data_IF_394346397415
#
_entry.id   IF_394346397415
#
_cell.length_a   1.000
_cell.length_b   1.000
_cell.length_c   1.000
_cell.angle_alpha   90.00
_cell.angle_beta   90.00
_cell.angle_gamma   90.00
#
_symmetry.space_group_name_H-M   'P 1'
#
loop_
_entity.id
_entity.type
_entity.pdbx_description
1 polymer ?
#
# COMPACT_ATOMS: atom_id res chain seq x y z
N UNK A 1 -9.02 -0.86 -7.32
CA UNK A 1 -9.72 -0.34 -7.81
C UNK A 1 -11.74 -0.61 -8.08
N UNK A 2 -12.54 0.61 -7.38
CA UNK A 2 -13.79 -0.23 -7.84
C UNK A 2 -15.05 0.92 -8.68
N UNK A 3 -16.24 1.18 -8.15
CA UNK A 3 -16.60 2.33 -8.90
C UNK A 3 -15.89 3.55 -8.87
N UNK A 4 -14.90 3.99 -7.56
CA UNK A 4 -14.42 5.10 -7.48
C UNK A 4 -12.67 4.37 -7.44
N UNK A 5 -12.01 5.61 -7.16
CA UNK A 5 -10.32 5.37 -7.21
C UNK A 5 -10.13 5.23 -5.47
N UNK A 6 -11.63 5.16 -4.76
CA UNK A 6 -11.17 4.85 -3.03
C UNK A 6 -10.72 3.47 -2.58
N UNK A 7 -11.35 2.81 -3.67
CA UNK A 7 -11.30 1.47 -2.88
C UNK A 7 -10.52 0.38 -3.48
N UNK A 8 -9.67 0.08 -2.56
CA UNK A 8 -8.31 -0.81 -2.97
C UNK A 8 -7.53 -0.87 -1.90
N UNK A 9 -6.40 -1.02 -1.68
CA UNK A 9 -5.60 -0.60 -0.70
C UNK A 9 -5.55 0.69 -0.39
N UNK A 10 -4.77 0.74 1.12
CA UNK A 10 -4.54 2.07 1.51
C UNK A 10 -3.90 2.90 0.66
N UNK A 11 -4.09 4.22 0.37
CA UNK A 11 -2.92 5.20 -0.89
C UNK A 11 -2.18 6.54 0.14
N UNK A 12 -1.51 6.99 -0.79
CA UNK A 12 -0.72 8.41 0.00
C UNK A 12 -1.89 9.13 0.61
N UNK A 13 -2.91 9.31 0.35
CA UNK A 13 -4.01 10.24 1.18
C UNK A 13 -5.42 9.67 0.52
N UNK A 14 -5.68 8.69 0.61
CA UNK A 14 -7.05 7.68 0.27
C UNK A 14 -6.99 6.26 1.29
N UNK A 15 -8.38 6.33 1.70
CA UNK A 15 -8.49 5.21 2.85
C UNK A 15 -8.23 3.73 2.66
N UNK A 16 -8.63 3.40 1.42
CA UNK A 16 -8.65 2.03 0.75
C UNK A 16 -9.94 1.41 1.03
N UNK A 17 -10.24 0.44 0.85
CA UNK A 17 -11.53 -0.34 1.57
C UNK A 17 -11.69 -0.73 3.15
N UNK A 18 -12.72 -0.31 3.61
CA UNK A 18 -12.88 -0.23 5.34
C UNK A 18 -14.30 -0.86 5.30
N UNK A 19 -14.42 -1.48 6.36
CA UNK A 19 -16.01 -1.80 6.82
C UNK A 19 -16.73 -0.53 6.58
N UNK A 20 -17.69 -0.72 6.06
CA UNK A 20 -18.46 0.28 5.47
C UNK A 20 -19.39 0.76 6.56
N UNK A 21 -19.62 0.28 7.63
CA UNK A 21 -20.02 0.70 9.03
C UNK A 21 -19.29 1.40 9.93
N UNK A 22 -17.79 1.58 9.22
CA UNK A 22 -17.20 2.47 10.19
C UNK A 22 -17.49 3.43 9.74
N UNK A 23 -17.61 3.94 8.09
CA UNK A 23 -17.84 5.52 7.76
C UNK A 23 -18.74 6.19 8.50
N UNK A 24 -20.29 5.37 8.53
CA UNK A 24 -21.20 6.22 9.27
C UNK A 24 -21.47 6.15 10.96
N UNK A 25 -20.65 4.95 11.48
CA UNK A 25 -19.94 5.40 12.62
C UNK A 25 -19.23 6.47 13.39
N UNK A 26 -18.48 7.21 12.43
CA UNK A 26 -17.37 8.14 12.54
C UNK A 26 -18.20 9.34 11.84
N UNK A 27 -19.18 9.51 11.20
CA UNK A 27 -19.95 10.51 10.81
C UNK A 27 -20.97 11.03 11.73
N UNK A 28 -21.65 9.98 12.24
CA UNK A 28 -22.57 9.76 13.53
C UNK A 28 -21.85 10.35 14.76
N UNK A 29 -21.19 10.26 15.16
CA UNK A 29 -19.71 10.31 16.71
C UNK A 29 -19.47 11.81 16.19
N UNK A 30 -18.67 12.02 15.43
CA UNK A 30 -18.38 14.12 14.99
C UNK A 30 -18.96 14.44 14.61
N UNK A 31 -20.35 14.70 13.99
CA UNK A 31 -21.27 14.90 13.24
C UNK A 31 -20.74 15.62 12.01
N UNK A 32 -20.10 14.45 11.60
CA UNK A 32 -19.76 14.87 9.87
C UNK A 32 -20.85 14.68 8.66
N UNK A 33 -20.67 15.88 8.27
CA UNK A 33 -21.43 15.87 6.92
C UNK A 33 -21.16 14.61 5.55
N UNK A 34 -21.81 14.10 4.66
CA UNK A 34 -20.99 13.46 4.30
C UNK A 34 -20.20 13.83 2.93
N UNK A 35 -20.13 15.09 2.65
CA UNK A 35 -18.86 15.63 2.01
C UNK A 35 -17.62 16.04 3.07
N UNK A 36 -17.78 16.11 4.16
CA UNK A 36 -16.59 15.83 5.02
C UNK A 36 -16.07 14.66 5.15
N UNK A 37 -16.89 13.78 5.43
CA UNK A 37 -16.79 12.48 4.96
C UNK A 37 -15.96 12.08 4.11
N UNK A 38 -16.25 12.69 2.78
CA UNK A 38 -15.53 11.89 1.57
C UNK A 38 -14.39 12.90 1.36
N UNK A 39 -14.10 13.76 1.83
CA UNK A 39 -12.47 14.52 2.01
C UNK A 39 -11.60 13.75 2.72
N UNK A 40 -12.33 13.28 4.56
CA UNK A 40 -11.37 12.22 5.17
C UNK A 40 -10.88 11.34 4.51
N UNK A 41 -11.67 10.15 3.35
CA UNK A 41 -11.35 9.50 3.38
C UNK A 41 -10.63 9.51 2.07
N UNK A 42 -10.72 10.36 1.12
CA UNK A 42 -10.34 11.07 0.02
C UNK A 42 -8.54 11.60 -0.01
N UNK A 43 -8.75 12.81 1.45
CA UNK A 43 -7.50 13.60 1.54
C UNK A 43 -6.69 13.41 2.89
N UNK A 44 -7.36 13.06 3.62
CA UNK A 44 -6.91 12.82 4.85
C UNK A 44 -6.31 11.91 5.98
N UNK A 45 -6.71 10.01 5.12
CA UNK A 45 -6.28 9.21 4.89
C UNK A 45 -4.75 8.46 4.35
N UNK A 46 -5.04 7.17 4.84
CA UNK A 46 -4.18 6.35 3.61
C UNK A 46 -2.76 6.61 4.74
N UNK A 47 -1.23 6.79 3.62
CA UNK A 47 -0.15 6.99 4.72
C UNK A 47 -0.09 8.19 5.10
N UNK A 48 -0.87 9.56 4.66
CA UNK A 48 -0.80 10.66 5.61
C UNK A 48 -1.50 10.56 6.99
N UNK A 49 -2.58 9.88 6.93
CA UNK A 49 -3.46 9.71 8.37
C UNK A 49 -2.92 9.00 8.95
N UNK A 50 -2.58 7.98 8.95
CA UNK A 50 -1.27 6.70 9.41
C UNK A 50 0.04 7.26 10.47
N UNK A 51 0.43 7.63 9.49
CA UNK A 51 1.54 8.32 9.65
C UNK A 51 1.35 9.65 10.50
N UNK A 52 1.06 10.77 9.54
CA UNK A 52 0.79 11.70 10.39
C UNK A 52 1.99 12.54 9.74
N UNK A 53 2.89 11.67 8.90
CA UNK A 53 4.07 12.68 8.27
C UNK A 53 3.81 13.52 6.75
N UNK A 54 3.59 12.73 5.90
CA UNK A 54 2.94 13.11 4.69
C UNK A 54 2.05 12.15 3.61
N UNK A 55 1.87 12.14 2.85
CA UNK A 55 1.21 11.69 1.61
C UNK A 55 2.28 11.40 0.27
N UNK A 56 3.32 12.23 0.23
CA UNK A 56 4.66 11.73 -0.11
C UNK A 56 5.56 10.91 0.29
N UNK A 57 5.39 8.79 -0.06
CA UNK A 57 6.43 8.01 0.14
C UNK A 57 7.82 8.58 0.73
N UNK A 58 8.51 9.34 0.39
CA UNK A 58 9.76 9.35 0.66
C UNK A 58 9.99 10.03 1.52
N UNK A 59 9.21 11.00 2.06
CA UNK A 59 9.11 11.72 3.33
C UNK A 59 9.13 11.02 4.44
N UNK A 60 7.70 9.86 3.75
CA UNK A 60 7.41 8.70 5.09
C UNK A 60 8.87 7.59 5.12
N UNK A 61 9.26 7.41 4.21
CA UNK A 61 10.95 6.53 4.56
C UNK A 61 11.61 7.27 5.01
N UNK A 62 11.38 8.83 5.28
CA UNK A 62 12.77 9.79 5.80
C UNK A 62 12.43 9.35 6.99
N UNK A 63 11.29 9.39 7.73
CA UNK A 63 10.80 9.88 8.97
C UNK A 63 10.92 7.94 9.50
N UNK A 64 10.74 7.19 9.00
CA UNK A 64 11.13 6.22 9.01
C UNK A 64 12.17 5.33 9.84
N UNK A 65 13.39 5.87 8.42
CA UNK A 65 14.40 6.04 8.93
C UNK A 65 14.99 6.50 10.54
N UNK A 66 14.51 7.55 10.58
CA UNK A 66 14.81 8.29 11.84
C UNK A 66 13.73 7.92 12.92
N UNK A 67 13.02 6.61 12.84
CA UNK A 67 13.12 6.15 14.20
C UNK A 67 11.00 6.85 14.01
N UNK A 68 10.62 6.72 13.69
CA UNK A 68 9.08 7.19 13.43
C UNK A 68 8.31 5.71 13.13
N UNK A 69 7.70 5.17 14.50
CA UNK A 69 6.94 4.68 14.69
C UNK A 69 5.67 4.39 13.98
N UNK A 70 4.91 5.43 13.68
CA UNK A 70 3.65 5.89 12.71
C UNK A 70 4.30 5.67 11.30
N UNK A 71 4.93 6.01 10.89
CA UNK A 71 5.64 5.87 9.56
C UNK A 71 5.69 4.68 9.12
N UNK A 72 6.23 3.63 10.24
CA UNK A 72 6.88 2.44 10.20
C UNK A 72 5.24 1.47 10.32
N UNK A 73 4.79 2.11 11.04
CA UNK A 73 3.10 0.95 10.82
C UNK A 73 2.48 1.47 9.25
N UNK A 74 2.65 2.49 9.08
CA UNK A 74 2.36 2.94 7.63
C UNK A 74 2.19 2.35 6.99
N UNK A 75 3.41 2.10 6.40
CA UNK A 75 4.75 0.75 5.96
C UNK A 75 3.88 -0.12 5.92
N UNK A 76 4.21 -1.01 6.91
CA UNK A 76 3.42 -2.94 7.20
C UNK A 76 1.65 -2.23 6.46
N UNK A 77 1.57 -1.86 7.21
CA UNK A 77 0.20 -1.61 6.98
C UNK A 77 0.00 -1.69 4.93
N UNK A 78 0.44 -0.86 4.26
CA UNK A 78 0.68 -0.61 2.99
C UNK A 78 0.91 -2.22 2.25
N UNK A 79 2.25 -2.16 2.68
CA UNK A 79 2.43 -3.71 2.56
C UNK A 79 1.91 -5.24 2.36
N UNK A 80 1.24 -5.11 3.42
CA UNK A 80 0.68 -6.36 3.64
C UNK A 80 -0.72 -6.20 3.21
N UNK A 81 -1.26 -4.98 2.87
CA UNK A 81 -2.93 -4.95 2.04
C UNK A 81 -2.57 -4.55 0.60
N UNK A 82 -1.16 -5.28 0.50
CA UNK A 82 -1.11 -5.20 -1.42
C UNK A 82 -1.01 -6.51 -1.81
N UNK A 83 -0.02 -7.40 -0.69
CA UNK A 83 -0.09 -8.54 -0.36
C UNK A 83 -1.56 -9.48 -0.47
N UNK A 84 -2.50 -9.17 0.50
CA UNK A 84 -3.39 -9.33 0.66
C UNK A 84 -4.51 -9.29 -0.77
N UNK A 85 -3.98 -7.92 -1.27
CA UNK A 85 -5.14 -7.63 -2.76
C UNK A 85 -4.35 -8.44 -3.67
N UNK A 86 -2.55 -9.09 -3.53
CA UNK A 86 -2.31 -9.69 -4.71
C UNK A 86 -3.00 -11.32 -4.68
N UNK A 87 -3.03 -11.97 -3.36
CA UNK A 87 -3.58 -13.14 -3.19
C UNK A 87 -4.86 -12.88 -3.19
N UNK A 88 -5.73 -12.56 -3.06
CA UNK A 88 -7.29 -12.20 -3.92
C UNK A 88 -7.16 -12.71 -5.33
N UNK A 89 -6.46 -11.46 -6.45
CA UNK A 89 -6.31 -11.90 -7.61
C UNK A 89 -5.82 -13.01 -8.03
N UNK A 90 -4.64 -13.63 -7.52
CA UNK A 90 -4.02 -15.03 -7.88
C UNK A 90 -5.47 -16.36 -7.46
N UNK A 91 -6.07 -16.18 -6.57
CA UNK A 91 -7.28 -17.04 -5.87
C UNK A 91 -8.76 -16.60 -7.39
N UNK A 92 -9.03 -15.44 -7.66
CA UNK A 92 -9.65 -15.12 -8.91
C UNK A 92 -9.23 -16.01 -10.37
N UNK A 93 -7.90 -15.91 -10.26
CA UNK A 93 -7.31 -16.07 -12.01
C UNK A 93 -7.25 -17.68 -11.80
N UNK A 94 -7.37 -18.42 -10.42
CA UNK A 94 -6.69 -19.60 -10.77
C UNK A 94 -5.30 -19.83 -10.82
N UNK A 95 -4.70 -19.24 -10.10
CA UNK A 95 -3.45 -18.69 -10.33
C UNK A 95 -2.15 -17.70 -10.53
N UNK A 96 -1.45 -17.65 -11.20
CA UNK A 96 -0.68 -16.33 -11.65
C UNK A 96 0.72 -17.04 -12.38
N UNK A 97 1.45 -16.63 -13.18
CA UNK A 97 2.30 -16.74 -14.23
C UNK A 97 3.10 -15.37 -13.87
N UNK A 98 2.81 -13.92 -13.41
CA UNK A 98 3.86 -13.11 -12.99
C UNK A 98 3.12 -12.08 -12.11
N UNK A 99 4.09 -11.05 -11.40
CA UNK A 99 3.28 -10.56 -10.35
C UNK A 99 4.89 -9.01 -11.29
N UNK A 100 3.92 -7.86 -11.50
CA UNK A 100 4.75 -6.90 -12.06
C UNK A 100 4.42 -5.45 -11.24
N UNK A 101 5.70 -5.38 -10.86
CA UNK A 101 6.03 -4.01 -10.05
C UNK A 101 6.23 -2.82 -10.51
N UNK A 102 5.34 -1.58 -10.69
CA UNK A 102 5.58 -0.69 -11.57
C UNK A 102 4.95 0.38 -10.89
N UNK A 103 5.29 1.91 -12.36
CA UNK A 103 5.27 3.23 -10.99
C UNK A 103 6.08 3.66 -9.91
N UNK A 104 5.13 4.97 -10.15
CA UNK A 104 6.45 5.99 -8.86
C UNK A 104 6.94 4.45 -7.32
N UNK A 105 6.24 4.31 -6.75
CA UNK A 105 6.51 3.43 -5.28
C UNK A 105 6.98 1.96 -6.22
N UNK A 106 6.09 1.39 -6.79
CA UNK A 106 6.62 0.13 -7.32
C UNK A 106 8.21 0.01 -8.11
N UNK A 107 8.37 1.04 -8.78
CA UNK A 107 9.91 0.96 -9.14
C UNK A 107 10.62 1.46 -8.46
N UNK A 108 10.59 2.27 -7.73
CA UNK A 108 11.45 2.95 -6.57
C UNK A 108 11.81 2.66 -5.29
N UNK A 109 11.19 1.85 -4.82
CA UNK A 109 11.05 0.96 -3.14
C UNK A 109 11.30 -0.23 -3.19
N UNK A 110 12.59 -0.92 -3.04
CA UNK A 110 12.90 -2.05 -2.89
C UNK A 110 12.44 -2.82 -1.91
N UNK A 111 12.31 -1.74 -0.69
CA UNK A 111 12.06 -2.25 0.33
C UNK A 111 10.11 -2.75 0.67
N UNK A 112 9.44 -2.34 -0.19
CA UNK A 112 8.29 -2.42 -0.55
C UNK A 112 7.91 -3.68 -1.66
N UNK A 113 8.72 -3.84 -2.49
CA UNK A 113 8.52 -5.36 -3.18
C UNK A 113 9.47 -6.45 -2.66
N UNK A 114 10.41 -6.01 -1.12
CA UNK A 114 10.76 -7.31 -0.76
C UNK A 114 9.63 -7.86 0.22
N UNK A 115 9.19 -7.04 1.00
CA UNK A 115 8.07 -7.26 1.90
C UNK A 115 6.77 -7.78 1.60
N UNK A 116 6.22 -7.15 0.35
CA UNK A 116 5.32 -7.44 -0.31
C UNK A 116 5.55 -9.44 -0.91
N UNK A 117 6.74 -9.54 -1.50
CA UNK A 117 6.91 -10.51 -2.09
C UNK A 117 7.40 -12.07 -0.64
N UNK A 118 7.91 -11.02 0.31
CA UNK A 118 7.44 -12.33 1.55
C UNK A 118 6.76 -12.81 2.47
N UNK A 119 5.42 -11.91 1.90
CA UNK A 119 4.07 -12.08 2.54
C UNK A 119 3.60 -13.34 1.66
N UNK A 120 4.43 -13.36 0.05
CA UNK A 120 3.63 -14.29 -0.97
C UNK A 120 4.45 -15.46 -1.28
N UNK A 121 5.95 -15.74 -0.15
CA UNK A 121 6.29 -16.97 -0.52
C UNK A 121 5.38 -17.90 0.10
N UNK A 122 4.11 -18.09 0.22
CA UNK A 122 3.30 -19.06 0.63
C UNK A 122 3.00 -19.81 -0.41
N UNK A 123 2.61 -18.64 -1.72
CA UNK A 123 2.23 -18.64 -3.04
C UNK A 123 3.78 -19.22 -3.92
N UNK A 124 4.88 -19.49 -3.58
CA UNK A 124 6.16 -20.14 -4.04
C UNK A 124 6.85 -18.87 -4.62
N UNK A 125 6.09 -17.59 -4.24
CA UNK A 125 7.37 -16.35 -5.03
C UNK A 125 8.46 -16.34 -4.10
N UNK A 126 9.41 -16.10 -5.01
CA UNK A 126 10.92 -16.06 -4.29
C UNK A 126 11.41 -14.36 -4.95
N UNK A 127 12.18 -13.69 -4.33
CA UNK A 127 12.89 -12.45 -4.81
C UNK A 127 14.38 -12.58 -5.13
N UNK A 128 14.89 -12.25 -5.92
CA UNK A 128 16.33 -11.63 -5.74
C UNK A 128 16.97 -10.38 -5.11
N UNK A 129 17.23 -10.43 -3.96
CA UNK A 129 17.41 -9.41 -2.99
C UNK A 129 18.54 -8.52 -3.37
N UNK A 130 19.24 -9.10 -4.19
CA UNK A 130 20.70 -8.00 -4.77
C UNK A 130 20.28 -7.49 -6.02
N UNK A 131 19.50 -8.15 -6.91
CA UNK A 131 18.96 -7.39 -8.05
C UNK A 131 17.84 -6.42 -7.72
N UNK A 132 16.80 -6.85 -7.01
CA UNK A 132 15.70 -5.68 -6.33
C UNK A 132 16.01 -4.55 -5.51
N UNK A 133 17.62 -4.17 -5.36
CA UNK A 133 18.00 -3.48 -4.02
C UNK A 133 18.31 -2.50 -5.63
N UNK A 134 18.87 -2.82 -6.63
CA UNK A 134 19.40 -2.31 -7.74
C UNK A 134 18.34 -1.71 -8.94
N UNK A 135 17.00 -2.80 -8.76
CA UNK A 135 16.24 -2.53 -10.30
C UNK A 135 15.33 -1.34 -9.16
N UNK A 136 16.02 -0.43 -9.76
CA UNK A 136 15.48 1.18 -9.21
C UNK A 136 15.35 2.11 -10.45
N UNK A 137 15.25 3.90 -10.17
CA UNK A 137 15.45 4.34 -11.18
C UNK A 137 15.25 4.31 -12.68
N UNK A 138 14.75 3.56 -13.31
CA UNK A 138 14.36 3.25 -14.80
C UNK A 138 14.99 1.74 -15.08
N UNK A 139 15.56 1.07 -14.46
CA UNK A 139 15.60 -0.16 -14.27
C UNK A 139 14.59 -1.61 -14.01
N UNK A 140 15.06 -2.28 -15.57
CA UNK A 140 13.66 -3.17 -16.36
C UNK A 140 14.35 -4.77 -15.52
N UNK A 141 13.70 -5.41 -15.34
CA UNK A 141 13.85 -7.16 -15.44
C UNK A 141 13.50 -7.97 -14.33
N UNK A 142 13.70 -9.33 -14.40
CA UNK A 142 12.59 -10.49 -13.67
C UNK A 142 13.58 -9.87 -11.96
N UNK A 143 12.40 -9.85 -11.25
CA UNK A 143 13.13 -9.92 -9.69
C UNK A 143 13.10 -11.36 -9.51
N UNK A 144 12.74 -12.13 -9.75
CA UNK A 144 12.70 -13.75 -9.33
C UNK A 144 13.62 -14.70 -9.09
N UNK A 145 14.04 -15.24 -8.42
CA UNK A 145 15.20 -16.21 -8.27
C UNK A 145 14.73 -17.62 -9.46
#
# INVERSE_FOLDING_TARGET
MGLTPLGGFMMGTRSGSLDPSVITFIAEKEHLTPEEMSKILNKESGLLGISGVSSDDRDVCAAEADGNMRAHLAHEMLYYQIAKYIGSYYVALGGCDGIVFTAGIGENQPMLREKVCDYLECLGVKLDKEFNKQATCGVTGTLST
#
